data_IF_325107848437
#
_entry.id   IF_325107848437
#
_cell.length_a   1.000
_cell.length_b   1.000
_cell.length_c   1.000
_cell.angle_alpha   90.00
_cell.angle_beta   90.00
_cell.angle_gamma   90.00
#
_symmetry.space_group_name_H-M   'P 1'
#
loop_
_entity.id
_entity.type
_entity.pdbx_description
1 polymer ?
#
# COMPACT_ATOMS: atom_id res chain seq x y z
N UNK A 1 -4.04 -30.63 -15.46
CA UNK A 1 -3.93 -30.06 -14.02
C UNK A 1 -3.36 -31.09 -13.27
N UNK A 2 -2.45 -31.67 -12.38
CA UNK A 2 -2.07 -32.02 -11.63
C UNK A 2 -2.66 -31.04 -10.35
N UNK A 3 -3.60 -31.49 -8.68
CA UNK A 3 -3.42 -30.56 -7.76
C UNK A 3 -2.14 -30.05 -7.46
N UNK A 4 -2.00 -28.69 -7.12
CA UNK A 4 -0.70 -28.22 -6.68
C UNK A 4 -0.48 -29.01 -5.12
N UNK A 5 0.42 -29.54 -4.85
CA UNK A 5 0.89 -30.60 -3.58
C UNK A 5 0.60 -29.31 -2.74
N UNK A 6 -0.31 -29.15 -2.00
CA UNK A 6 0.04 -28.47 -0.63
C UNK A 6 1.40 -28.43 -0.03
N UNK A 7 2.63 -27.70 -0.33
CA UNK A 7 3.61 -27.84 0.25
C UNK A 7 3.67 -26.12 1.10
N UNK A 8 4.70 -26.13 2.08
CA UNK A 8 4.75 -24.68 2.87
C UNK A 8 5.24 -23.79 1.65
N UNK A 9 5.95 -23.60 0.66
CA UNK A 9 6.05 -23.22 -0.14
C UNK A 9 4.70 -22.64 -0.71
N UNK A 10 4.12 -23.58 -1.44
CA UNK A 10 2.69 -23.30 -2.24
C UNK A 10 1.74 -22.32 -1.49
N UNK A 11 1.65 -22.90 -0.09
CA UNK A 11 0.86 -22.27 0.65
C UNK A 11 1.18 -20.88 1.12
N UNK A 12 2.47 -20.76 1.38
CA UNK A 12 2.84 -18.72 1.20
C UNK A 12 2.64 -18.36 0.00
N UNK A 13 2.93 -19.29 -0.95
CA UNK A 13 2.72 -18.17 -2.41
C UNK A 13 0.83 -17.74 -2.89
N UNK A 14 0.23 -18.84 -2.06
CA UNK A 14 -1.25 -18.45 -2.22
C UNK A 14 -1.51 -17.25 -1.28
N UNK A 15 -1.34 -17.70 0.08
CA UNK A 15 -1.28 -16.57 0.74
C UNK A 15 -0.91 -14.93 0.49
N UNK A 16 0.17 -14.89 0.05
CA UNK A 16 0.78 -13.65 -0.62
C UNK A 16 -0.36 -13.24 -2.13
N UNK A 17 -0.69 -14.20 -3.19
CA UNK A 17 -1.97 -13.91 -4.08
C UNK A 17 -3.20 -13.62 -3.65
N UNK A 18 -3.29 -14.25 -2.61
CA UNK A 18 -5.00 -13.60 -1.74
C UNK A 18 -4.38 -11.92 -1.59
N UNK A 19 -3.80 -11.85 -0.65
CA UNK A 19 -3.38 -9.81 -0.32
C UNK A 19 -3.32 -9.49 -2.09
N UNK A 20 -2.54 -9.88 -2.82
CA UNK A 20 -2.96 -8.89 -4.11
C UNK A 20 -4.44 -8.77 -5.04
N UNK A 21 -4.82 -9.90 -5.06
CA UNK A 21 -6.37 -10.42 -5.63
C UNK A 21 -7.44 -9.49 -4.73
N UNK A 22 -7.04 -9.31 -3.16
CA UNK A 22 -8.03 -8.68 -2.08
C UNK A 22 -7.75 -7.34 -2.68
N UNK A 23 -6.71 -6.59 -3.10
CA UNK A 23 -5.99 -5.28 -2.95
C UNK A 23 -6.73 -5.04 -4.20
N UNK A 24 -6.93 -5.65 -5.15
CA UNK A 24 -7.38 -5.69 -6.95
C UNK A 24 -8.54 -5.89 -6.59
N UNK A 25 -9.64 -6.15 -5.90
CA UNK A 25 -10.87 -6.25 -5.55
C UNK A 25 -11.39 -4.54 -4.90
N UNK A 26 -10.74 -4.40 -4.41
CA UNK A 26 -10.71 -3.31 -3.46
C UNK A 26 -10.79 -1.89 -4.45
N UNK A 27 -9.64 -2.25 -5.62
CA UNK A 27 -9.97 -1.24 -6.89
C UNK A 27 -10.86 -1.25 -7.82
N UNK A 28 -11.71 -2.46 -7.57
CA UNK A 28 -12.57 -2.69 -8.13
C UNK A 28 -14.56 -1.85 -7.84
N UNK A 29 -14.00 -1.44 -6.22
CA UNK A 29 -15.27 -0.52 -5.73
C UNK A 29 -14.80 0.80 -6.57
N UNK A 30 -16.02 1.41 -6.76
CA UNK A 30 -15.64 2.94 -7.64
C UNK A 30 -15.55 3.67 -6.67
N UNK A 31 -16.29 3.49 -5.01
CA UNK A 31 -15.83 4.89 -3.95
C UNK A 31 -14.23 4.24 -3.11
N UNK A 32 -13.90 3.42 -3.54
CA UNK A 32 -12.14 3.21 -2.97
C UNK A 32 -11.31 3.57 -3.87
N UNK A 33 -11.74 3.15 -5.31
CA UNK A 33 -10.70 3.90 -6.81
C UNK A 33 -10.97 5.47 -6.83
N UNK A 34 -12.03 6.05 -6.93
CA UNK A 34 -12.19 7.55 -6.71
C UNK A 34 -11.23 7.92 -5.68
N UNK A 35 -11.54 7.74 -4.20
CA UNK A 35 -10.48 8.11 -3.02
C UNK A 35 -9.04 7.78 -3.47
N UNK A 36 -8.70 6.49 -3.55
CA UNK A 36 -6.87 6.74 -4.30
C UNK A 36 -6.53 7.14 -4.83
N UNK A 37 -7.60 7.24 -6.52
CA UNK A 37 -7.13 7.94 -7.53
C UNK A 37 -6.92 9.90 -6.81
N UNK A 38 -7.80 10.04 -6.14
CA UNK A 38 -7.46 11.69 -5.49
C UNK A 38 -6.90 11.65 -4.37
N UNK A 39 -5.93 10.48 -4.12
CA UNK A 39 -4.78 10.79 -3.02
C UNK A 39 -5.49 11.17 -1.53
N UNK A 40 -6.96 10.93 -1.27
CA UNK A 40 -7.39 11.10 -0.26
C UNK A 40 -7.84 9.37 0.62
N UNK A 41 -6.80 8.45 0.49
CA UNK A 41 -6.65 6.88 0.75
C UNK A 41 -5.74 6.49 0.02
N UNK A 42 -4.94 5.77 0.53
CA UNK A 42 -3.52 4.70 0.78
C UNK A 42 -3.86 3.45 0.71
N UNK A 43 -3.84 2.21 -0.39
CA UNK A 43 -4.28 0.92 -0.20
C UNK A 43 -2.77 0.21 0.01
N UNK A 44 -2.79 -0.77 1.17
CA UNK A 44 -1.72 -1.20 1.76
C UNK A 44 -1.53 -2.94 1.83
N UNK A 45 -1.07 -3.77 1.08
CA UNK A 45 -1.23 -5.32 0.97
C UNK A 45 0.02 -5.79 2.28
N UNK A 46 -0.62 -6.05 3.88
CA UNK A 46 0.59 -6.91 4.71
C UNK A 46 -0.13 -8.23 4.38
N UNK A 47 1.24 -9.00 4.57
CA UNK A 47 1.63 -11.12 4.82
C UNK A 47 2.04 -10.87 5.86
N UNK A 48 1.78 -11.02 7.08
CA UNK A 48 2.28 -11.54 8.50
C UNK A 48 2.59 -12.96 8.43
N UNK A 49 3.48 -13.51 9.32
CA UNK A 49 3.95 -15.15 9.16
C UNK A 49 4.32 -14.90 10.62
N UNK A 50 3.41 -15.45 10.93
CA UNK A 50 3.46 -15.82 12.54
C UNK A 50 4.38 -16.70 13.24
N UNK A 51 5.00 -17.46 12.18
CA UNK A 51 5.99 -18.48 12.92
C UNK A 51 7.21 -17.58 13.00
N UNK A 52 7.38 -16.74 12.12
CA UNK A 52 8.72 -16.05 12.12
C UNK A 52 8.74 -14.30 12.60
N UNK A 53 7.74 -14.16 13.07
CA UNK A 53 7.07 -12.53 13.81
C UNK A 53 7.23 -11.32 12.73
N UNK A 54 7.24 -12.15 11.36
CA UNK A 54 7.71 -11.09 10.34
C UNK A 54 6.50 -10.16 9.43
N UNK A 55 6.37 -9.63 9.01
CA UNK A 55 5.21 -8.59 8.63
C UNK A 55 6.24 -8.09 7.18
N UNK A 56 5.30 -8.51 5.80
CA UNK A 56 5.80 -8.42 4.70
C UNK A 56 5.04 -7.20 4.32
N UNK A 57 5.35 -6.42 3.50
CA UNK A 57 4.81 -5.53 2.47
C UNK A 57 4.94 -5.56 1.56
N UNK A 58 3.42 -5.67 0.65
CA UNK A 58 3.49 -5.25 -0.99
C UNK A 58 3.87 -4.22 -1.27
N UNK A 59 4.31 -4.67 -2.10
CA UNK A 59 5.51 -2.94 -3.00
C UNK A 59 4.54 -3.08 -4.48
N UNK A 60 3.64 -2.62 -5.07
CA UNK A 60 3.35 -2.25 -6.20
C UNK A 60 3.65 -1.67 -7.59
N UNK A 61 5.00 -0.77 -7.14
CA UNK A 61 6.05 -0.96 -8.92
C UNK A 61 6.76 -2.10 -8.45
N UNK A 62 7.20 -2.89 -7.99
CA UNK A 62 7.60 -4.11 -8.41
C UNK A 62 7.22 -5.30 -8.41
N UNK A 63 5.99 -5.39 -7.57
CA UNK A 63 4.98 -6.48 -7.60
C UNK A 63 5.36 -7.45 -6.20
N UNK A 64 6.29 -7.12 -5.76
CA UNK A 64 6.67 -7.98 -4.61
C UNK A 64 6.56 -8.22 -3.44
N UNK A 65 6.76 -8.65 -2.64
CA UNK A 65 6.74 -8.52 -0.82
C UNK A 65 8.26 -8.65 -0.26
N UNK A 66 8.29 -7.17 0.26
CA UNK A 66 9.31 -6.87 0.93
C UNK A 66 9.21 -7.06 2.59
N UNK A 67 10.43 -7.56 3.27
CA UNK A 67 10.24 -7.32 4.78
C UNK A 67 9.96 -6.09 5.33
N UNK A 68 8.98 -5.68 6.32
CA UNK A 68 8.55 -4.31 6.67
C UNK A 68 10.25 -3.85 7.84
N UNK A 69 11.14 -4.74 8.07
CA UNK A 69 12.42 -4.39 8.73
C UNK A 69 12.90 -3.73 7.47
N UNK A 70 13.02 -3.15 5.99
CA UNK A 70 13.40 -2.99 4.81
C UNK A 70 12.65 -2.39 4.57
N UNK A 71 11.35 -2.38 4.05
CA UNK A 71 10.55 -1.23 3.70
C UNK A 71 10.80 0.11 3.94
N UNK A 72 11.19 0.88 2.83
CA UNK A 72 11.67 2.50 2.74
C UNK A 72 10.63 2.93 3.71
N UNK A 73 9.13 2.44 3.02
CA UNK A 73 8.12 3.35 3.76
C UNK A 73 6.80 1.89 3.72
N UNK A 74 6.12 2.39 4.44
CA UNK A 74 4.58 1.47 4.21
C UNK A 74 3.64 1.51 3.51
N UNK A 75 4.18 2.52 2.93
CA UNK A 75 2.75 3.15 1.68
C UNK A 75 3.10 3.07 0.00
N UNK A 76 2.32 2.12 -0.46
CA UNK A 76 2.02 1.66 -1.49
C UNK A 76 1.18 2.62 -2.68
N UNK A 77 2.12 3.80 -2.61
CA UNK A 77 1.84 5.03 -3.19
C UNK A 77 3.16 5.88 -3.86
N UNK A 78 3.05 6.54 -5.16
CA UNK A 78 4.33 7.65 -5.13
C UNK A 78 4.07 8.56 -3.93
N UNK A 79 4.67 8.86 -3.18
CA UNK A 79 4.46 9.76 -2.18
C UNK A 79 4.12 11.09 -2.45
N UNK A 80 2.86 11.51 -2.23
CA UNK A 80 2.29 12.52 -2.29
C UNK A 80 2.74 13.28 -1.15
N UNK A 81 4.06 13.70 -0.67
CA UNK A 81 4.72 14.38 0.42
C UNK A 81 4.68 15.58 -0.67
N UNK A 82 3.62 16.30 -1.64
CA UNK A 82 3.94 17.38 -2.28
C UNK A 82 2.41 18.45 -1.96
N UNK A 83 1.40 18.26 -1.00
CA UNK A 83 0.78 19.44 -1.18
C UNK A 83 1.62 20.32 0.06
N UNK A 84 2.43 21.33 -0.66
CA UNK A 84 2.95 22.45 0.12
C UNK A 84 2.32 23.23 0.96
N UNK A 85 2.64 23.33 2.07
CA UNK A 85 2.18 24.92 2.28
C UNK A 85 1.77 26.07 1.81
N UNK A 86 0.70 25.99 1.28
CA UNK A 86 0.84 27.66 0.15
C UNK A 86 0.06 28.72 1.16
N UNK A 87 1.58 29.18 2.05
CA UNK A 87 1.22 30.48 2.27
C UNK A 87 -0.40 31.44 2.49
N UNK A 88 -1.14 31.30 3.64
CA UNK A 88 -2.31 32.30 3.95
C UNK A 88 -1.42 33.56 4.15
N UNK A 89 -1.31 34.14 3.15
CA UNK A 89 -1.52 35.84 3.30
C UNK A 89 -0.89 36.37 4.32
N UNK A 90 0.27 36.60 4.29
CA UNK A 90 1.19 38.23 4.77
C UNK A 90 0.44 39.49 4.01
N UNK A 91 -0.13 39.66 4.13
CA UNK A 91 -1.07 41.59 4.01
C UNK A 91 -1.79 42.32 4.83
N UNK A 92 -0.92 42.98 5.34
CA UNK A 92 -1.44 44.58 5.86
C UNK A 92 -1.87 44.83 6.93
N UNK A 93 -1.66 45.61 7.79
CA UNK A 93 -1.87 46.54 8.60
C UNK A 93 -0.61 47.73 8.75
N UNK A 94 0.24 48.46 8.14
CA UNK A 94 0.67 49.50 8.61
C UNK A 94 0.55 50.37 7.63
N UNK A 95 -0.13 51.54 8.78
CA UNK A 95 -0.36 52.60 7.32
C UNK A 95 -1.12 53.71 8.64
N UNK A 96 -0.51 54.00 9.50
CA UNK A 96 -0.99 55.55 10.12
C UNK A 96 -2.01 55.78 10.61
#
# INVERSE_FOLDING_TARGET
MLPVQPTPEALRRTEQRAVVLQLERLMGYPMVRRRVEAGLITLHGWHYVIEEGQVYVFDVSDGSFTPASVAASSSTGPDTEQLAHEDIGSSHASGK
#
